data_IF_670463416839
#
_entry.id   IF_670463416839
#
_cell.length_a   1.000
_cell.length_b   1.000
_cell.length_c   1.000
_cell.angle_alpha   90.00
_cell.angle_beta   90.00
_cell.angle_gamma   90.00
#
_symmetry.space_group_name_H-M   'P 1'
#
loop_
_entity.id
_entity.type
_entity.pdbx_description
1 polymer ?
#
# COMPACT_ATOMS: atom_id res chain seq x y z
N UNK A 1 7.98 -22.79 20.85
CA UNK A 1 7.86 -23.91 20.65
C UNK A 1 8.02 -23.91 19.13
N UNK A 2 8.92 -23.07 18.72
CA UNK A 2 9.72 -22.35 17.42
C UNK A 2 11.39 -22.28 16.77
N UNK A 3 11.81 -22.82 18.51
CA UNK A 3 13.15 -22.71 18.30
C UNK A 3 13.95 -23.97 17.98
N UNK A 4 13.01 -25.10 17.81
CA UNK A 4 13.67 -26.76 17.77
C UNK A 4 13.57 -27.12 16.19
N UNK A 5 12.95 -25.95 15.22
CA UNK A 5 12.78 -26.50 13.98
C UNK A 5 14.07 -26.11 12.99
N UNK A 6 14.77 -24.62 13.37
CA UNK A 6 15.50 -24.39 12.24
C UNK A 6 16.93 -24.96 12.46
N UNK A 7 17.57 -26.12 13.51
CA UNK A 7 18.63 -26.72 13.13
C UNK A 7 20.34 -25.46 12.90
N UNK A 8 19.75 -24.42 14.06
CA UNK A 8 21.13 -23.50 13.76
C UNK A 8 22.09 -24.16 14.88
N UNK A 9 23.09 -24.39 14.70
CA UNK A 9 24.36 -24.75 15.30
C UNK A 9 25.10 -23.60 16.57
N UNK A 10 25.40 -23.28 17.30
CA UNK A 10 25.98 -22.04 18.44
C UNK A 10 27.47 -21.29 17.30
N UNK A 11 27.79 -21.63 15.91
CA UNK A 11 28.32 -21.10 14.96
C UNK A 11 27.87 -19.83 14.37
N UNK A 12 25.97 -20.36 14.28
CA UNK A 12 25.33 -19.46 13.27
C UNK A 12 25.02 -18.02 14.17
N UNK A 13 25.06 -18.54 15.41
CA UNK A 13 24.61 -17.74 15.94
C UNK A 13 25.53 -16.31 16.32
N UNK A 14 26.25 -16.91 16.44
CA UNK A 14 27.98 -15.98 16.77
C UNK A 14 27.93 -15.34 15.34
N UNK A 15 27.98 -15.90 13.97
CA UNK A 15 27.84 -15.14 12.40
C UNK A 15 26.69 -14.02 13.17
N UNK A 16 25.79 -14.61 12.74
CA UNK A 16 24.67 -13.26 12.89
C UNK A 16 24.99 -11.91 13.81
N UNK A 17 25.82 -12.38 15.29
CA UNK A 17 25.92 -11.10 16.20
C UNK A 17 26.95 -9.82 15.35
N UNK A 18 27.74 -10.60 14.07
CA UNK A 18 28.60 -9.54 13.58
C UNK A 18 28.09 -9.45 11.80
N UNK A 19 26.82 -9.26 11.77
CA UNK A 19 26.37 -9.21 10.56
C UNK A 19 25.35 -7.54 10.79
N UNK A 20 26.03 -6.56 10.35
CA UNK A 20 24.76 -5.60 10.51
C UNK A 20 24.75 -5.07 8.79
N UNK A 21 22.88 -5.01 8.95
CA UNK A 21 22.55 -4.63 8.02
C UNK A 21 21.64 -3.54 7.76
N UNK A 22 22.02 -2.51 7.08
CA UNK A 22 21.48 -1.24 6.92
C UNK A 22 20.54 -1.36 5.63
N UNK A 23 19.44 -0.32 5.86
CA UNK A 23 18.61 -0.21 4.44
C UNK A 23 18.12 1.12 4.88
N UNK A 24 18.45 1.81 3.43
CA UNK A 24 17.88 3.36 3.64
C UNK A 24 16.83 2.97 2.21
N UNK A 25 15.75 3.18 2.29
CA UNK A 25 14.55 3.50 1.86
C UNK A 25 14.35 4.38 0.93
N UNK A 26 15.81 5.38 0.68
CA UNK A 26 15.30 6.26 0.01
C UNK A 26 15.71 5.80 -1.41
N UNK A 27 17.21 4.69 -1.78
CA UNK A 27 18.23 4.35 -2.44
C UNK A 27 18.17 3.04 -2.78
N UNK A 28 16.74 1.92 -2.44
CA UNK A 28 16.61 0.70 -2.67
C UNK A 28 18.08 0.14 -2.96
N UNK A 29 18.72 0.98 -1.78
CA UNK A 29 20.07 -0.04 -1.53
C UNK A 29 20.17 -0.93 -0.03
N UNK A 30 20.53 -1.92 0.16
CA UNK A 30 20.75 -3.11 1.32
C UNK A 30 22.32 -3.22 1.60
N UNK A 31 22.55 -2.52 2.17
CA UNK A 31 24.17 -2.56 2.86
C UNK A 31 24.49 -3.60 4.09
N UNK A 32 25.49 -4.47 3.74
CA UNK A 32 25.48 -5.53 4.43
C UNK A 32 27.00 -5.02 4.68
N UNK A 33 26.82 -5.82 6.12
CA UNK A 33 28.13 -5.16 7.06
C UNK A 33 28.41 -6.49 7.95
N UNK A 34 30.21 -6.75 7.76
CA UNK A 34 30.27 -8.10 8.34
C UNK A 34 32.17 -7.45 9.52
N UNK A 35 31.80 -7.90 10.75
CA UNK A 35 32.60 -7.91 11.48
C UNK A 35 33.58 -9.30 11.26
N UNK A 36 34.75 -9.63 11.03
CA UNK A 36 35.55 -10.20 11.08
C UNK A 36 37.42 -10.04 12.10
N UNK A 37 37.56 -11.49 12.50
CA UNK A 37 39.38 -10.60 12.69
C UNK A 37 40.23 -10.50 11.48
N UNK A 38 39.89 -10.77 10.15
CA UNK A 38 40.36 -10.33 9.41
C UNK A 38 40.19 -9.75 8.23
N UNK A 39 40.60 -9.08 7.87
CA UNK A 39 39.96 -8.45 6.27
C UNK A 39 39.57 -9.50 5.26
N UNK A 40 40.59 -10.42 5.26
CA UNK A 40 39.76 -11.59 4.10
C UNK A 40 38.79 -12.34 4.25
N UNK A 41 38.20 -12.83 5.77
CA UNK A 41 37.46 -13.30 6.30
C UNK A 41 36.18 -12.04 6.46
N UNK A 42 36.09 -10.68 6.55
CA UNK A 42 35.14 -10.27 6.88
C UNK A 42 34.42 -9.92 4.94
N UNK A 43 35.61 -9.82 4.29
CA UNK A 43 35.63 -9.47 2.79
C UNK A 43 34.57 -10.76 2.44
N UNK A 44 35.00 -12.37 2.92
CA UNK A 44 34.39 -12.93 2.18
C UNK A 44 33.00 -13.64 2.61
N UNK A 45 33.07 -13.62 4.39
CA UNK A 45 31.69 -13.25 4.95
C UNK A 45 30.66 -12.40 4.21
N UNK A 46 31.06 -11.17 4.05
CA UNK A 46 29.78 -10.25 3.39
C UNK A 46 29.65 -10.70 1.95
N UNK A 47 30.55 -10.90 1.16
CA UNK A 47 30.33 -11.86 -0.49
C UNK A 47 29.49 -12.61 -0.25
N UNK A 48 29.86 -13.88 0.90
CA UNK A 48 29.02 -15.18 0.92
C UNK A 48 27.72 -15.05 1.23
N UNK A 49 27.16 -13.68 2.18
CA UNK A 49 25.91 -13.98 2.62
C UNK A 49 25.25 -12.48 1.85
N UNK A 50 26.07 -11.63 0.73
CA UNK A 50 25.39 -11.56 -0.18
C UNK A 50 24.82 -12.29 -1.56
N UNK A 51 25.96 -13.20 -1.42
CA UNK A 51 24.80 -14.68 -2.71
C UNK A 51 24.24 -15.16 -2.08
N UNK A 52 24.33 -15.86 -0.77
CA UNK A 52 23.04 -16.46 -0.40
C UNK A 52 21.21 -15.71 -0.34
N UNK A 53 21.61 -14.25 0.15
CA UNK A 53 20.41 -13.81 -0.12
C UNK A 53 20.17 -13.44 -1.60
N UNK A 54 20.62 -13.17 -2.80
CA UNK A 54 20.69 -13.28 -3.59
C UNK A 54 19.90 -14.53 -4.28
N UNK A 55 20.24 -15.62 -4.04
CA UNK A 55 19.56 -16.91 -4.29
C UNK A 55 18.76 -17.32 -3.63
N UNK A 56 18.56 -16.94 -2.22
CA UNK A 56 17.16 -16.99 -1.45
C UNK A 56 16.02 -16.05 -1.82
N UNK A 57 16.48 -15.16 -1.98
CA UNK A 57 15.46 -14.32 -3.06
C UNK A 57 15.03 -15.11 -4.38
N UNK A 58 15.67 -15.28 -5.23
CA UNK A 58 15.43 -15.83 -6.21
C UNK A 58 14.80 -17.00 -5.97
N UNK A 59 15.03 -17.75 -5.34
CA UNK A 59 14.22 -18.99 -5.25
C UNK A 59 12.70 -18.71 -4.27
N UNK A 60 12.65 -18.11 -3.41
CA UNK A 60 11.17 -17.36 -2.92
C UNK A 60 10.21 -16.73 -3.90
N UNK A 61 10.76 -15.76 -4.91
CA UNK A 61 10.25 -15.43 -5.88
C UNK A 61 9.96 -16.70 -6.94
N UNK A 62 10.29 -17.23 -7.57
CA UNK A 62 10.07 -18.62 -8.24
C UNK A 62 9.12 -19.41 -7.31
N UNK A 63 9.48 -19.41 -5.97
CA UNK A 63 8.22 -20.59 -5.20
C UNK A 63 6.59 -19.80 -5.55
N UNK A 64 7.22 -18.30 -5.26
CA UNK A 64 6.21 -17.33 -5.27
C UNK A 64 5.05 -17.53 -7.02
N UNK A 65 6.27 -17.50 -7.79
CA UNK A 65 5.57 -17.81 -9.26
C UNK A 65 4.42 -19.09 -9.41
N UNK A 66 5.42 -19.76 -8.70
CA UNK A 66 4.86 -21.04 -9.58
C UNK A 66 3.60 -21.44 -8.31
N UNK A 67 3.67 -20.82 -7.48
CA UNK A 67 2.16 -21.05 -6.66
C UNK A 67 0.96 -20.10 -7.23
N UNK A 68 1.71 -18.94 -8.34
CA UNK A 68 0.85 -17.73 -8.72
C UNK A 68 0.00 -18.92 -10.11
N UNK A 69 0.70 -18.94 -10.93
CA UNK A 69 0.93 -20.17 -12.06
C UNK A 69 -0.30 -21.53 -11.77
N UNK A 70 0.34 -21.94 -10.71
CA UNK A 70 -0.89 -23.26 -10.35
C UNK A 70 -2.24 -22.89 -10.26
N UNK A 71 -2.26 -21.66 -9.26
CA UNK A 71 -3.56 -21.04 -9.36
C UNK A 71 -3.90 -20.23 -10.24
N UNK A 72 -3.59 -19.84 -11.01
CA UNK A 72 -4.02 -19.85 -12.65
C UNK A 72 -4.56 -20.27 -13.49
N UNK A 73 -3.78 -21.67 -13.80
CA UNK A 73 -3.87 -23.07 -14.63
C UNK A 73 -5.05 -24.06 -13.89
N UNK A 74 -5.32 -23.04 -11.98
CA UNK A 74 -6.52 -23.91 -11.36
C UNK A 74 -8.00 -23.52 -12.47
N UNK A 75 -7.43 -22.17 -12.01
CA UNK A 75 -8.92 -21.56 -12.49
C UNK A 75 -9.18 -21.07 -13.93
N UNK A 76 -8.29 -21.36 -14.93
CA UNK A 76 -8.87 -21.21 -16.38
C UNK A 76 -9.39 -23.12 -16.88
N UNK A 77 -8.73 -24.23 -15.76
CA UNK A 77 -9.86 -25.32 -15.82
C UNK A 77 -11.13 -25.29 -15.23
N UNK A 78 -11.41 -24.77 -14.07
CA UNK A 78 -12.39 -24.58 -13.37
C UNK A 78 -13.36 -23.06 -14.57
N UNK A 79 -12.75 -22.33 -15.03
CA UNK A 79 -13.48 -21.62 -15.76
C UNK A 79 -13.70 -22.53 -17.42
N UNK A 80 -13.02 -22.94 -17.97
CA UNK A 80 -13.28 -23.76 -18.65
C UNK A 80 -14.22 -24.59 -18.79
N UNK A 81 -14.35 -25.24 -17.54
CA UNK A 81 -15.39 -26.93 -17.19
C UNK A 81 -17.01 -25.97 -17.31
N UNK A 82 -17.20 -24.54 -16.70
CA UNK A 82 -18.17 -23.85 -16.39
C UNK A 82 -18.53 -23.53 -17.97
N UNK A 83 -17.95 -23.01 -18.92
CA UNK A 83 -17.98 -22.73 -19.80
C UNK A 83 -18.55 -23.23 -21.14
N UNK A 84 -17.65 -24.95 -20.92
CA UNK A 84 -18.12 -26.06 -21.52
C UNK A 84 -20.34 -26.39 -21.47
N UNK A 85 -20.07 -25.85 -20.09
CA UNK A 85 -21.63 -26.29 -19.40
C UNK A 85 -22.54 -25.57 -19.93
N UNK A 86 -21.97 -24.39 -19.70
CA UNK A 86 -22.86 -23.22 -20.38
C UNK A 86 -23.03 -23.18 -21.61
N UNK A 87 -22.13 -23.71 -22.82
CA UNK A 87 -22.75 -23.41 -24.12
C UNK A 87 -23.49 -24.83 -24.44
N UNK A 88 -23.13 -26.11 -23.43
CA UNK A 88 -23.80 -27.05 -23.42
C UNK A 88 -25.23 -26.82 -23.29
N UNK A 89 -25.37 -26.07 -21.92
CA UNK A 89 -27.01 -25.86 -21.83
C UNK A 89 -27.37 -24.75 -23.04
N UNK A 90 -26.85 -24.05 -23.09
CA UNK A 90 -27.29 -23.15 -24.35
C UNK A 90 -27.47 -23.66 -25.72
N UNK A 91 -26.85 -24.79 -26.53
CA UNK A 91 -26.64 -25.65 -27.27
C UNK A 91 -28.08 -26.47 -26.77
N UNK A 92 -28.74 -26.85 -25.91
CA UNK A 92 -29.75 -27.56 -25.44
C UNK A 92 -31.10 -26.66 -25.80
N UNK A 93 -31.17 -25.50 -24.94
CA UNK A 93 -32.27 -24.41 -25.29
C UNK A 93 -32.33 -24.47 -26.81
N UNK A 94 -31.55 -24.25 -27.55
CA UNK A 94 -31.50 -24.01 -28.99
C UNK A 94 -31.68 -25.30 -29.83
N UNK A 95 -31.50 -26.60 -29.22
CA UNK A 95 -32.09 -27.88 -29.75
C UNK A 95 -32.95 -28.02 -29.34
N UNK A 96 -34.28 -27.84 -28.48
CA UNK A 96 -35.62 -27.71 -28.04
C UNK A 96 -36.62 -27.55 -29.25
N UNK A 97 -35.87 -26.27 -29.53
CA UNK A 97 -36.77 -25.21 -29.87
C UNK A 97 -37.21 -25.80 -31.94
N UNK A 98 -35.80 -25.98 -32.16
CA UNK A 98 -35.02 -25.94 -33.50
C UNK A 98 -34.72 -24.85 -33.93
N UNK A 99 -34.08 -23.93 -32.59
CA UNK A 99 -33.97 -22.16 -32.81
C UNK A 99 -32.64 -21.38 -32.81
N UNK A 100 -31.97 -21.55 -33.74
CA UNK A 100 -30.43 -20.63 -33.95
C UNK A 100 -30.50 -19.50 -33.38
N UNK A 101 -31.35 -18.61 -33.56
CA UNK A 101 -32.01 -17.44 -33.44
C UNK A 101 -33.10 -16.86 -32.81
N UNK A 102 -33.34 -17.06 -31.55
CA UNK A 102 -34.45 -17.24 -30.85
C UNK A 102 -35.26 -15.52 -30.80
N UNK A 103 -34.00 -14.28 -31.12
CA UNK A 103 -34.61 -13.01 -31.49
C UNK A 103 -35.26 -12.84 -32.71
N UNK A 104 -34.62 -13.22 -33.48
CA UNK A 104 -35.14 -13.19 -34.99
C UNK A 104 -36.47 -14.12 -34.61
N UNK A 105 -36.80 -15.16 -34.68
CA UNK A 105 -38.32 -16.18 -34.21
C UNK A 105 -39.10 -15.50 -33.50
N UNK A 106 -38.59 -14.95 -32.22
CA UNK A 106 -39.85 -13.95 -31.17
C UNK A 106 -40.61 -12.92 -32.36
N UNK A 107 -39.41 -12.32 -33.09
CA UNK A 107 -40.26 -11.34 -33.96
C UNK A 107 -40.78 -11.83 -35.19
N UNK A 108 -40.24 -12.71 -35.79
CA UNK A 108 -41.45 -13.26 -36.52
C UNK A 108 -43.39 -14.10 -35.75
N UNK A 109 -42.52 -14.33 -34.85
CA UNK A 109 -43.95 -15.14 -34.08
C UNK A 109 -44.89 -13.82 -33.27
N UNK A 110 -44.26 -12.44 -33.17
CA UNK A 110 -45.10 -11.31 -32.87
C UNK A 110 -45.96 -10.62 -34.52
N UNK A 111 -45.08 -10.96 -35.49
CA UNK A 111 -45.47 -10.75 -36.61
C UNK A 111 -46.69 -11.92 -37.06
N UNK A 112 -46.50 -12.97 -36.92
CA UNK A 112 -47.64 -13.99 -37.18
C UNK A 112 -48.79 -13.86 -36.15
N UNK A 113 -48.66 -13.53 -34.75
CA UNK A 113 -49.88 -13.18 -34.24
C UNK A 113 -50.66 -11.82 -34.36
N UNK A 114 -49.77 -10.58 -34.76
CA UNK A 114 -50.43 -9.52 -35.36
C UNK A 114 -51.07 -9.65 -36.81
N UNK A 115 -50.67 -10.52 -37.88
CA UNK A 115 -51.36 -10.53 -39.01
C UNK A 115 -52.46 -11.70 -38.88
N UNK A 116 -52.41 -13.01 -38.06
CA UNK A 116 -53.71 -13.53 -37.13
C UNK A 116 -54.41 -12.46 -36.92
N UNK A 117 -54.05 -11.74 -35.68
CA UNK A 117 -55.40 -10.66 -35.21
C UNK A 117 -56.23 -10.10 -36.35
N UNK A 118 -55.25 -9.55 -37.06
CA UNK A 118 -55.97 -8.54 -38.46
C UNK A 118 -56.95 -9.18 -38.97
N UNK A 119 -56.26 -10.73 -39.70
CA UNK A 119 -57.06 -11.64 -40.59
C UNK A 119 -58.56 -12.34 -40.28
N UNK A 120 -58.60 -12.39 -38.47
CA UNK A 120 -59.62 -12.80 -37.68
C UNK A 120 -60.70 -11.29 -37.40
N UNK A 121 -59.90 -10.12 -37.13
CA UNK A 121 -60.71 -9.43 -36.89
C UNK A 121 -61.43 -8.80 -38.85
N UNK A 122 -61.06 -8.61 -39.68
CA UNK A 122 -61.38 -8.96 -41.25
C UNK A 122 -62.95 -10.06 -41.10
N UNK A 123 -62.75 -11.19 -40.77
CA UNK A 123 -63.29 -12.17 -40.95
C UNK A 123 -64.24 -11.92 -39.93
N UNK A 124 -64.37 -11.36 -38.93
CA UNK A 124 -65.82 -11.17 -38.01
C UNK A 124 -66.45 -10.08 -38.74
N UNK A 125 -65.97 -8.76 -39.32
CA UNK A 125 -66.62 -8.08 -40.03
C UNK A 125 -67.15 -8.41 -41.19
N UNK A 126 -66.77 -9.45 -41.68
CA UNK A 126 -67.40 -10.26 -43.00
C UNK A 126 -68.66 -11.15 -42.72
N UNK A 127 -68.45 -11.31 -41.35
CA UNK A 127 -69.60 -12.23 -40.29
C UNK A 127 -70.66 -10.90 -40.16
N UNK A 128 -70.61 -10.34 -39.71
CA UNK A 128 -71.39 -9.25 -38.93
C UNK A 128 -72.20 -8.65 -40.52
N UNK A 129 -71.26 -8.74 -41.51
CA UNK A 129 -72.00 -7.69 -42.94
C UNK A 129 -72.75 -9.08 -43.48
N UNK A 130 -72.45 -10.06 -43.46
CA UNK A 130 -73.22 -11.22 -44.10
C UNK A 130 -74.74 -11.53 -42.92
N UNK A 131 -74.81 -11.37 -42.02
CA UNK A 131 -75.81 -11.37 -41.03
C UNK A 131 -76.50 -10.56 -41.00
N UNK A 132 -75.97 -8.94 -41.46
CA UNK A 132 -76.66 -7.73 -41.13
C UNK A 132 -77.73 -8.14 -42.66
N UNK A 133 -76.71 -8.61 -43.69
CA UNK A 133 -77.77 -8.29 -45.10
C UNK A 133 -79.18 -9.72 -44.75
N UNK A 134 -78.39 -10.74 -44.46
CA UNK A 134 -79.28 -11.72 -44.09
C UNK A 134 -80.71 -11.91 -43.23
N UNK A 135 -80.27 -10.60 -42.50
CA UNK A 135 -81.22 -10.16 -41.54
C UNK A 135 -82.46 -9.23 -42.87
N UNK A 136 -81.45 -8.20 -43.25
CA UNK A 136 -82.59 -7.43 -44.23
C UNK A 136 -83.24 -8.35 -45.04
N UNK A 137 -83.02 -8.85 -45.99
CA UNK A 137 -83.55 -10.04 -46.84
C UNK A 137 -84.82 -10.84 -46.26
N UNK A 138 -84.39 -11.28 -45.02
CA UNK A 138 -85.41 -11.98 -44.46
C UNK A 138 -87.07 -10.71 -43.63
N UNK A 139 -86.65 -10.27 -43.21
CA UNK A 139 -87.40 -8.68 -43.32
C UNK A 139 -88.59 -8.05 -44.52
N UNK A 140 -87.53 -8.25 -45.61
CA UNK A 140 -88.46 -7.90 -46.95
C UNK A 140 -89.03 -8.93 -47.51
N UNK A 141 -88.76 -10.04 -47.56
CA UNK A 141 -89.16 -11.09 -48.62
C UNK A 141 -91.06 -11.44 -47.63
N UNK A 142 -91.37 -10.99 -46.85
CA UNK A 142 -92.84 -11.57 -46.33
C UNK A 142 -93.51 -10.31 -47.06
N UNK A 143 -93.03 -9.24 -47.14
CA UNK A 143 -93.71 -7.76 -48.04
C UNK A 143 -93.90 -8.07 -49.33
N UNK A 144 -93.20 -8.89 -49.69
CA UNK A 144 -93.52 -9.21 -51.41
C UNK A 144 -94.82 -9.97 -51.57
N UNK A 145 -95.15 -9.99 -52.33
CA UNK A 145 -96.53 -10.55 -53.01
C UNK A 145 -96.21 -12.08 -53.52
N UNK A 146 -96.96 -13.16 -53.30
CA UNK A 146 -96.07 -14.55 -53.95
C UNK A 146 -96.40 -14.91 -55.01
N UNK A 147 -97.50 -13.81 -55.50
CA UNK A 147 -97.50 -14.20 -56.91
C UNK A 147 -98.12 -12.59 -57.88
N UNK A 148 -97.60 -13.01 -58.83
CA UNK A 148 -98.20 -11.14 -59.90
C UNK A 148 -98.67 -12.12 -60.48
N UNK A 149 -99.74 -10.87 -61.00
CA UNK A 149 -100.66 -11.04 -62.49
C UNK A 149 -99.51 -10.50 -63.60
N UNK A 150 -99.63 -11.30 -64.24
CA UNK A 150 -99.22 -11.37 -65.51
C UNK A 150 -99.69 -11.33 -66.85
N UNK A 151 -99.99 -9.92 -67.72
CA UNK A 151 -101.09 -9.99 -68.79
C UNK A 151 -100.40 -10.71 -69.99
N UNK A 152 -100.66 -12.00 -70.43
CA UNK A 152 -99.95 -12.45 -71.83
C UNK A 152 -100.13 -11.33 -72.81
N UNK A 153 -99.65 -11.39 -73.87
CA UNK A 153 -99.96 -10.46 -74.86
C UNK A 153 -100.73 -10.70 -75.48
N UNK A 154 -101.49 -9.47 -76.41
CA UNK A 154 -103.25 -9.89 -77.03
C UNK A 154 -102.64 -10.42 -78.65
N UNK A 155 -102.92 -11.82 -78.52
CA UNK A 155 -103.14 -12.96 -79.34
C UNK A 155 -103.89 -13.05 -79.75
N UNK A 156 -104.57 -11.81 -80.66
CA UNK A 156 -106.16 -11.77 -81.23
C UNK A 156 -106.13 -12.15 -82.22
N UNK A 157 -106.64 -13.40 -82.44
CA UNK A 157 -106.68 -14.55 -83.67
C UNK A 157 -107.52 -13.90 -85.14
N UNK A 158 -108.41 -12.81 -84.48
CA UNK A 158 -109.39 -12.33 -85.70
C UNK A 158 -108.48 -11.44 -86.32
N UNK A 159 -107.17 -10.37 -86.25
CA UNK A 159 -106.67 -9.60 -86.33
C UNK A 159 -105.22 -10.32 -86.99
N UNK A 160 -104.74 -11.59 -86.75
CA UNK A 160 -103.99 -12.65 -87.59
C UNK A 160 -104.87 -12.76 -88.87
N UNK A 161 -106.07 -13.29 -88.98
CA UNK A 161 -107.02 -14.06 -89.97
C UNK A 161 -107.45 -12.80 -90.91
N UNK A 162 -107.59 -11.43 -90.62
CA UNK A 162 -107.38 -10.64 -91.20
C UNK A 162 -106.63 -10.21 -92.14
N UNK A 163 -105.27 -10.56 -91.39
CA UNK A 163 -104.06 -9.97 -92.20
C UNK A 163 -103.53 -11.19 -93.54
N UNK A 164 -104.08 -12.11 -92.70
CA UNK A 164 -103.59 -13.32 -93.87
C UNK A 164 -104.79 -13.05 -94.87
N UNK A 165 -105.76 -12.75 -94.78
CA UNK A 165 -107.38 -12.83 -95.78
C UNK A 165 -106.71 -11.54 -96.63
N UNK A 166 -106.20 -10.15 -96.07
CA UNK A 166 -105.90 -9.03 -96.99
C UNK A 166 -104.83 -9.54 -97.84
N UNK A 167 -103.39 -10.34 -97.54
CA UNK A 167 -102.66 -10.63 -98.15
C UNK A 167 -103.31 -11.53 -98.88
N UNK A 168 -104.40 -12.69 -99.26
CA UNK A 168 -104.84 -13.44 -100.07
C UNK A 168 -105.75 -12.76 -101.36
N UNK A 169 -106.75 -11.68 -100.47
CA UNK A 169 -106.84 -10.36 -101.34
C UNK A 169 -105.83 -9.97 -102.29
N UNK A 170 -104.71 -9.43 -102.15
CA UNK A 170 -103.37 -8.91 -102.99
C UNK A 170 -103.12 -10.17 -104.12
N UNK A 171 -103.19 -11.30 -103.78
CA UNK A 171 -102.85 -12.50 -104.61
C UNK A 171 -103.94 -12.38 -105.46
N UNK A 172 -105.54 -12.60 -105.11
CA UNK A 172 -106.46 -12.90 -105.89
C UNK A 172 -106.65 -12.09 -106.91
N UNK A 173 -106.53 -10.39 -106.37
CA UNK A 173 -106.68 -9.06 -107.57
C UNK A 173 -105.56 -9.22 -108.58
N UNK A 174 -104.14 -9.75 -108.29
CA UNK A 174 -103.12 -9.75 -109.14
C UNK A 174 -103.37 -11.24 -110.41
N UNK A 175 -104.29 -12.04 -109.82
CA UNK A 175 -104.38 -13.81 -110.46
C UNK A 175 -105.37 -13.51 -111.30
N UNK A 176 -106.78 -12.65 -111.06
CA UNK A 176 -107.54 -12.85 -111.68
C UNK A 176 -108.70 -11.38 -112.17
N UNK A 177 -107.91 -10.57 -111.27
CA UNK A 177 -108.61 -9.11 -111.39
C UNK A 177 -109.66 -8.68 -110.67
N UNK A 178 -110.24 -7.30 -110.39
CA UNK A 178 -110.61 -6.32 -109.28
C UNK A 178 -112.37 -7.05 -109.61
N UNK A 179 -112.78 -7.52 -110.92
CA UNK A 179 -114.22 -7.48 -110.83
C UNK A 179 -114.52 -9.37 -111.01
N UNK A 180 -113.36 -10.12 -110.43
CA UNK A 180 -113.40 -11.89 -110.67
C UNK A 180 -114.91 -12.18 -109.05
N UNK A 181 -115.48 -12.80 -109.44
CA UNK A 181 -116.53 -13.40 -108.24
C UNK A 181 -115.49 -13.52 -107.34
N UNK A 182 -114.40 -14.62 -107.46
CA UNK A 182 -113.29 -15.10 -106.36
C UNK A 182 -113.03 -14.00 -105.31
N UNK A 183 -112.54 -12.89 -106.37
CA UNK A 183 -112.06 -11.24 -105.48
C UNK A 183 -112.67 -10.89 -104.32
N UNK A 184 -114.17 -10.66 -105.03
CA UNK A 184 -115.38 -10.19 -104.18
C UNK A 184 -115.55 -11.01 -102.69
N UNK A 185 -115.79 -12.10 -103.42
CA UNK A 185 -116.22 -12.86 -102.17
C UNK A 185 -114.64 -12.83 -100.94
N UNK A 186 -113.77 -12.79 -101.36
CA UNK A 186 -112.60 -12.16 -100.05
C UNK A 186 -112.55 -10.97 -99.50
N UNK A 187 -113.16 -9.77 -100.40
CA UNK A 187 -113.68 -8.71 -100.31
C UNK A 187 -114.11 -8.77 -99.38
N UNK A 188 -115.84 -9.35 -99.53
CA UNK A 188 -116.50 -9.19 -98.33
C UNK A 188 -116.52 -9.92 -97.33
N UNK A 189 -115.30 -11.42 -96.93
CA UNK A 189 -114.62 -11.72 -96.02
C UNK A 189 -113.94 -11.07 -95.28
N UNK A 190 -113.44 -10.14 -96.25
CA UNK A 190 -112.67 -8.89 -94.87
C UNK A 190 -113.18 -7.87 -94.28
N UNK A 191 -114.32 -7.74 -95.12
CA UNK A 191 -115.61 -6.31 -94.95
C UNK A 191 -116.13 -7.19 -93.37
N UNK A 192 -116.46 -8.33 -93.10
CA UNK A 192 -117.05 -8.89 -92.60
C UNK A 192 -116.26 -9.39 -91.17
N UNK A 193 -114.91 -9.21 -91.35
CA UNK A 193 -113.75 -9.52 -90.17
C UNK A 193 -113.68 -8.26 -89.83
N UNK A 194 -113.39 -7.34 -90.61
CA UNK A 194 -113.21 -5.70 -89.84
C UNK A 194 -114.59 -5.32 -89.51
N UNK A 195 -115.62 -5.62 -89.59
CA UNK A 195 -117.11 -5.70 -89.06
C UNK A 195 -116.79 -6.18 -87.34
N UNK A 196 -116.48 -7.52 -87.44
CA UNK A 196 -116.14 -8.39 -86.14
C UNK A 196 -115.33 -7.57 -85.22
N UNK A 197 -114.54 -6.95 -86.08
CA UNK A 197 -113.53 -6.61 -85.00
C UNK A 197 -113.89 -5.35 -84.32
N UNK A 198 -114.79 -4.39 -85.61
CA UNK A 198 -115.16 -3.04 -85.38
C UNK A 198 -116.23 -2.82 -83.76
N UNK A 199 -117.10 -4.45 -83.91
CA UNK A 199 -118.15 -4.54 -83.30
C UNK A 199 -117.68 -5.28 -82.04
N UNK A 200 -116.80 -5.30 -81.79
CA UNK A 200 -116.22 -5.19 -80.79
C UNK A 200 -116.35 -6.87 -79.84
N UNK A 201 -116.74 -7.50 -80.63
CA UNK A 201 -117.58 -9.43 -80.28
C UNK A 201 -116.47 -10.40 -80.40
N UNK A 202 -115.49 -9.48 -79.83
CA UNK A 202 -114.11 -10.26 -79.10
C UNK A 202 -114.15 -10.18 -77.40
N UNK A 203 -114.75 -11.61 -77.18
CA UNK A 203 -115.20 -11.50 -75.38
C UNK A 203 -113.09 -11.52 -75.03
N UNK A 204 -112.39 -10.62 -75.56
CA UNK A 204 -111.13 -10.70 -74.11
C UNK A 204 -111.54 -10.73 -72.81
N UNK A 205 -111.66 -11.85 -72.48
CA UNK A 205 -111.62 -12.59 -71.36
C UNK A 205 -109.78 -12.61 -71.15
N UNK A 206 -109.90 -11.37 -70.33
CA UNK A 206 -108.51 -11.30 -69.96
C UNK A 206 -108.26 -12.50 -69.01
N UNK A 207 -107.45 -13.48 -69.01
CA UNK A 207 -107.56 -13.78 -68.50
C UNK A 207 -106.30 -13.98 -67.81
N UNK A 208 -106.46 -13.35 -66.52
CA UNK A 208 -105.29 -12.90 -65.27
C UNK A 208 -104.74 -14.95 -64.91
N UNK A 209 -103.41 -14.18 -65.51
CA UNK A 209 -102.74 -15.64 -65.21
C UNK A 209 -101.61 -15.11 -64.17
N UNK A 210 -102.11 -15.70 -62.59
CA UNK A 210 -101.53 -15.81 -61.61
C UNK A 210 -100.11 -16.32 -61.76
N UNK A 211 -99.11 -15.88 -61.85
CA UNK A 211 -97.79 -16.35 -62.07
C UNK A 211 -96.84 -16.05 -60.55
N UNK A 212 -96.14 -17.08 -60.32
CA UNK A 212 -95.27 -16.67 -59.28
C UNK A 212 -94.37 -15.46 -58.93
N UNK A 213 -93.95 -14.90 -58.29
CA UNK A 213 -93.02 -13.51 -58.05
C UNK A 213 -91.94 -14.11 -58.55
N UNK A 214 -91.03 -13.55 -60.01
CA UNK A 214 -89.56 -13.89 -60.03
C UNK A 214 -88.87 -13.52 -59.37
N UNK A 215 -89.32 -12.22 -59.21
CA UNK A 215 -88.46 -11.25 -57.95
C UNK A 215 -88.32 -12.28 -56.70
N UNK A 216 -89.22 -12.30 -55.94
CA UNK A 216 -89.30 -13.45 -54.75
C UNK A 216 -88.49 -14.65 -54.75
N UNK A 217 -88.40 -15.21 -55.93
CA UNK A 217 -87.99 -16.44 -56.15
C UNK A 217 -86.63 -16.17 -56.05
N UNK A 218 -86.07 -15.18 -56.59
CA UNK A 218 -84.54 -14.38 -57.25
C UNK A 218 -83.66 -14.44 -55.73
N UNK A 219 -84.96 -14.01 -54.80
CA UNK A 219 -84.61 -13.19 -53.32
C UNK A 219 -84.39 -14.49 -52.49
N UNK A 220 -85.38 -15.41 -52.56
CA UNK A 220 -85.02 -16.55 -51.69
C UNK A 220 -83.93 -17.18 -51.86
N UNK A 221 -83.66 -17.42 -53.00
CA UNK A 221 -81.87 -17.75 -53.59
C UNK A 221 -80.95 -17.12 -53.36
N UNK A 222 -80.71 -15.64 -53.19
CA UNK A 222 -80.19 -14.92 -52.83
C UNK A 222 -80.02 -15.24 -51.06
N UNK A 223 -81.16 -15.93 -50.53
CA UNK A 223 -80.85 -15.58 -48.96
C UNK A 223 -80.34 -16.97 -49.06
N UNK A 224 -80.78 -18.57 -49.55
CA UNK A 224 -80.43 -19.43 -49.65
C UNK A 224 -78.42 -19.50 -49.81
N UNK A 225 -77.56 -18.48 -50.75
CA UNK A 225 -76.66 -18.30 -50.46
C UNK A 225 -75.45 -17.37 -49.87
N UNK A 226 -76.35 -16.61 -49.09
CA UNK A 226 -76.14 -16.09 -48.23
C UNK A 226 -75.99 -16.91 -46.98
N UNK A 227 -77.19 -17.52 -46.18
CA UNK A 227 -76.44 -18.75 -45.55
C UNK A 227 -75.67 -19.62 -45.14
N UNK A 228 -75.60 -20.03 -47.08
CA UNK A 228 -74.33 -20.94 -47.19
C UNK A 228 -73.02 -20.00 -46.52
N UNK A 229 -72.80 -18.75 -47.46
CA UNK A 229 -71.63 -18.24 -47.04
C UNK A 229 -71.27 -17.50 -45.44
N UNK A 230 -72.94 -17.11 -44.80
CA UNK A 230 -72.49 -17.21 -43.41
C UNK A 230 -71.68 -18.29 -42.22
N UNK A 231 -72.50 -19.07 -42.76
CA UNK A 231 -71.91 -20.72 -42.48
C UNK A 231 -70.31 -21.35 -42.59
N UNK A 232 -70.06 -21.01 -44.03
CA UNK A 232 -68.58 -20.86 -44.32
C UNK A 232 -68.13 -19.66 -43.73
N UNK A 233 -68.35 -18.61 -43.38
CA UNK A 233 -67.60 -17.80 -42.53
C UNK A 233 -67.66 -17.81 -41.01
N UNK A 234 -68.44 -18.23 -40.57
CA UNK A 234 -68.33 -18.85 -38.99
C UNK A 234 -67.52 -19.94 -38.98
N UNK A 235 -67.74 -20.65 -39.50
CA UNK A 235 -66.93 -22.07 -40.25
C UNK A 235 -65.22 -21.75 -39.60
N UNK A 236 -64.64 -20.45 -40.49
CA UNK A 236 -63.47 -20.16 -40.48
C UNK A 236 -63.13 -19.20 -39.32
N UNK A 237 -63.90 -18.44 -38.81
CA UNK A 237 -64.16 -17.70 -38.05
C UNK A 237 -63.58 -18.98 -36.60
N UNK A 238 -64.04 -20.31 -36.48
CA UNK A 238 -64.00 -20.81 -35.65
C UNK A 238 -62.16 -21.11 -35.69
N UNK A 239 -61.76 -21.37 -36.55
CA UNK A 239 -60.70 -22.51 -37.17
C UNK A 239 -59.70 -21.07 -36.71
N UNK A 240 -59.93 -20.08 -37.14
CA UNK A 240 -58.74 -18.81 -36.76
C UNK A 240 -58.71 -18.22 -35.26
N UNK A 241 -60.05 -18.88 -34.65
CA UNK A 241 -60.02 -18.26 -33.17
C UNK A 241 -58.98 -19.57 -32.70
N UNK A 242 -59.24 -20.91 -32.76
CA UNK A 242 -58.57 -21.80 -32.52
C UNK A 242 -57.08 -21.90 -32.91
N UNK A 243 -56.75 -21.25 -33.98
CA UNK A 243 -55.45 -21.14 -34.31
C UNK A 243 -54.59 -19.65 -33.33
N UNK A 244 -55.66 -18.27 -33.67
CA UNK A 244 -54.86 -17.53 -32.43
C UNK A 244 -54.83 -18.31 -30.81
N UNK A 245 -55.81 -18.73 -30.13
CA UNK A 245 -55.18 -19.45 -29.40
C UNK A 245 -54.18 -20.26 -28.90
N UNK A 246 -53.91 -21.04 -30.07
CA UNK A 246 -53.00 -21.86 -29.65
C UNK A 246 -51.30 -20.98 -30.11
N UNK A 247 -51.75 -19.64 -31.25
CA UNK A 247 -50.38 -19.25 -31.35
C UNK A 247 -50.11 -18.05 -29.85
N UNK A 248 -51.50 -17.68 -28.92
CA UNK A 248 -51.02 -17.25 -27.85
C UNK A 248 -50.34 -18.05 -26.74
N UNK A 249 -50.96 -19.32 -26.74
CA UNK A 249 -50.26 -20.25 -25.78
C UNK A 249 -48.57 -20.20 -25.85
N UNK A 250 -48.30 -20.41 -27.37
CA UNK A 250 -46.84 -20.38 -27.36
C UNK A 250 -46.13 -18.86 -26.65
N UNK A 251 -46.82 -18.01 -26.67
CA UNK A 251 -46.23 -16.55 -26.76
C UNK A 251 -46.16 -16.66 -24.75
N UNK A 252 -46.57 -17.33 -24.58
CA UNK A 252 -46.19 -17.14 -23.08
C UNK A 252 -44.82 -17.67 -22.67
N UNK A 253 -44.26 -18.83 -23.16
CA UNK A 253 -42.54 -19.47 -23.27
C UNK A 253 -41.52 -18.91 -23.35
N UNK A 254 -41.88 -18.40 -24.71
CA UNK A 254 -40.74 -17.36 -25.45
C UNK A 254 -39.88 -16.30 -25.07
N UNK A 255 -40.94 -15.39 -23.98
CA UNK A 255 -40.13 -13.90 -23.97
C UNK A 255 -38.90 -14.90 -22.21
N UNK A 256 -39.68 -15.88 -21.97
CA UNK A 256 -38.94 -16.32 -20.67
C UNK A 256 -37.29 -17.30 -21.54
N UNK A 257 -37.73 -17.95 -22.53
CA UNK A 257 -36.39 -18.64 -23.28
C UNK A 257 -35.66 -17.34 -23.44
N UNK A 258 -36.12 -16.43 -24.50
CA UNK A 258 -35.34 -15.52 -24.81
C UNK A 258 -33.94 -14.76 -23.89
N UNK A 259 -34.82 -14.89 -22.62
CA UNK A 259 -34.15 -14.17 -21.48
C UNK A 259 -33.11 -14.73 -21.55
N UNK A 260 -33.43 -16.04 -20.58
CA UNK A 260 -32.11 -16.94 -20.92
C UNK A 260 -31.27 -17.23 -21.71
N UNK A 261 -31.68 -17.75 -22.87
CA UNK A 261 -30.38 -17.49 -23.98
C UNK A 261 -29.69 -15.93 -23.84
N UNK A 262 -30.22 -15.50 -23.72
CA UNK A 262 -29.55 -13.61 -23.72
C UNK A 262 -28.78 -13.82 -22.52
N UNK A 263 -29.10 -14.18 -21.25
CA UNK A 263 -28.32 -14.62 -19.99
C UNK A 263 -26.84 -15.51 -20.07
N UNK A 264 -27.16 -16.59 -20.74
CA UNK A 264 -26.42 -17.46 -21.53
C UNK A 264 -25.13 -17.04 -21.95
N UNK A 265 -25.73 -16.20 -23.08
CA UNK A 265 -25.08 -15.41 -24.63
C UNK A 265 -23.90 -14.73 -23.22
N UNK A 266 -24.29 -13.71 -22.84
CA UNK A 266 -23.42 -12.53 -21.77
C UNK A 266 -22.62 -13.22 -21.03
N UNK A 267 -23.12 -13.95 -20.26
CA UNK A 267 -22.22 -15.27 -19.26
C UNK A 267 -21.09 -16.07 -19.98
N UNK A 268 -21.27 -16.29 -21.07
CA UNK A 268 -20.06 -17.07 -22.43
C UNK A 268 -19.44 -15.91 -22.66
N UNK A 269 -20.07 -15.12 -23.29
CA UNK A 269 -19.06 -14.03 -23.64
C UNK A 269 -18.24 -13.52 -22.49
N UNK A 270 -18.60 -12.95 -21.42
CA UNK A 270 -17.53 -12.46 -19.84
C UNK A 270 -16.71 -13.83 -19.85
N UNK A 271 -17.35 -15.29 -19.83
CA UNK A 271 -16.17 -15.85 -19.09
C UNK A 271 -14.97 -16.44 -20.74
N UNK A 272 -15.33 -16.03 -21.52
CA UNK A 272 -14.27 -15.69 -22.61
C UNK A 272 -13.58 -14.98 -22.86
N UNK A 273 -13.74 -13.77 -22.29
CA UNK A 273 -13.18 -12.65 -22.30
C UNK A 273 -12.20 -12.91 -21.14
N UNK A 274 -12.84 -13.21 -19.40
CA UNK A 274 -11.88 -13.63 -18.75
C UNK A 274 -10.63 -14.80 -18.38
N UNK A 275 -11.45 -15.58 -19.48
CA UNK A 275 -10.16 -16.94 -20.04
C UNK A 275 -9.21 -15.98 -20.46
N UNK A 276 -9.43 -15.51 -21.43
CA UNK A 276 -8.20 -14.75 -22.74
C UNK A 276 -7.05 -13.68 -21.67
N UNK A 277 -7.80 -13.19 -20.70
CA UNK A 277 -7.15 -12.38 -19.87
C UNK A 277 -6.51 -13.34 -18.68
N UNK A 278 -6.74 -15.01 -18.18
CA UNK A 278 -5.90 -15.48 -17.34
C UNK A 278 -4.79 -16.19 -18.25
N UNK A 279 -5.26 -16.45 -19.65
CA UNK A 279 -3.88 -17.28 -20.08
C UNK A 279 -2.90 -16.36 -20.48
N UNK A 280 -3.62 -14.74 -20.76
CA UNK A 280 -2.39 -13.63 -20.84
C UNK A 280 -1.58 -13.67 -19.89
N UNK A 281 -1.90 -13.74 -18.37
CA UNK A 281 -1.00 -13.65 -17.32
C UNK A 281 -0.92 -14.67 -17.00
N UNK A 282 -1.29 -16.08 -17.82
CA UNK A 282 -0.33 -17.21 -17.46
C UNK A 282 0.84 -17.63 -18.51
N UNK A 283 1.41 -16.54 -19.63
CA UNK A 283 2.11 -16.58 -20.34
C UNK A 283 3.12 -15.29 -19.97
N UNK A 284 2.27 -14.21 -18.90
CA UNK A 284 3.37 -13.37 -18.49
C UNK A 284 4.25 -14.17 -17.17
N UNK A 285 3.23 -14.87 -16.66
CA UNK A 285 3.99 -15.10 -15.38
C UNK A 285 5.39 -16.61 -16.11
N UNK A 286 4.61 -17.32 -17.11
CA UNK A 286 5.86 -18.25 -17.52
C UNK A 286 7.07 -17.46 -18.30
N UNK A 287 6.71 -16.18 -18.51
CA UNK A 287 7.91 -15.50 -19.12
C UNK A 287 8.69 -14.85 -18.00
N UNK A 288 8.38 -14.51 -16.96
CA UNK A 288 9.17 -14.38 -15.38
C UNK A 288 9.50 -15.29 -14.78
N UNK A 289 8.78 -16.37 -14.56
CA UNK A 289 9.59 -17.05 -14.18
C UNK A 289 11.07 -18.10 -14.98
N UNK A 290 11.11 -17.94 -16.29
CA UNK A 290 11.74 -18.07 -17.40
C UNK A 290 13.00 -17.18 -16.89
N UNK A 291 12.65 -15.86 -16.69
CA UNK A 291 13.99 -14.91 -16.60
C UNK A 291 14.98 -14.67 -15.42
N UNK A 292 13.92 -15.57 -14.26
CA UNK A 292 14.72 -15.19 -12.97
C UNK A 292 15.19 -14.24 -11.82
N UNK A 293 14.34 -13.38 -12.49
CA UNK A 293 14.61 -12.04 -11.85
C UNK A 293 14.12 -11.68 -10.43
N UNK A 294 15.07 -11.75 -9.20
CA UNK A 294 15.20 -11.69 -8.12
C UNK A 294 15.04 -10.12 -7.88
N UNK A 295 14.66 -9.42 -7.16
CA UNK A 295 14.74 -8.21 -6.67
C UNK A 295 15.97 -7.75 -6.25
N UNK A 296 16.82 -8.44 -5.49
CA UNK A 296 18.15 -8.46 -5.62
C UNK A 296 19.28 -8.81 -6.22
N UNK A 297 19.80 -7.77 -6.86
CA UNK A 297 21.45 -7.81 -7.47
C UNK A 297 22.36 -7.67 -7.05
N UNK A 298 23.63 -7.71 -6.87
CA UNK A 298 24.58 -7.38 -6.61
C UNK A 298 25.24 -6.58 -7.18
N UNK A 299 25.43 -5.28 -6.47
CA UNK A 299 26.05 -3.86 -7.19
C UNK A 299 27.21 -3.63 -6.65
N UNK A 300 27.68 -4.01 -5.95
CA UNK A 300 29.06 -4.10 -6.13
C UNK A 300 29.95 -4.98 -4.53
N UNK A 301 30.68 -5.90 -5.06
CA UNK A 301 31.27 -6.59 -4.28
C UNK A 301 32.17 -6.02 -3.06
N UNK A 302 32.30 -6.74 -1.80
CA UNK A 302 32.73 -5.90 -0.89
C UNK A 302 34.24 -6.41 -1.10
N UNK A 303 34.77 -5.41 -1.26
CA UNK A 303 36.02 -4.99 -1.18
C UNK A 303 37.11 -4.70 -0.11
N UNK A 304 36.64 -3.63 0.62
CA UNK A 304 37.72 -3.16 2.14
C UNK A 304 36.62 -3.09 3.35
N UNK A 305 38.06 -3.40 4.20
CA UNK A 305 37.25 -3.25 5.76
C UNK A 305 37.93 -2.44 6.67
N UNK A 306 37.50 -1.81 7.07
CA UNK A 306 37.81 -0.41 8.02
C UNK A 306 38.33 -0.54 9.47
N UNK A 307 39.39 -0.44 10.10
CA UNK A 307 39.70 -0.70 11.32
C UNK A 307 38.87 0.42 12.01
N UNK A 308 37.87 0.35 12.76
CA UNK A 308 37.79 1.07 13.88
C UNK A 308 38.30 0.71 15.46
N UNK A 309 38.87 1.77 15.75
CA UNK A 309 39.61 1.78 17.22
C UNK A 309 38.50 1.85 17.67
N UNK A 310 38.03 0.77 18.86
CA UNK A 310 37.05 1.32 19.78
C UNK A 310 37.51 2.10 21.38
N UNK A 311 35.99 3.04 20.76
CA UNK A 311 36.45 4.17 21.44
C UNK A 311 36.60 4.28 22.85
N UNK A 312 37.14 3.02 23.94
CA UNK A 312 36.89 2.78 25.16
C UNK A 312 38.30 2.68 25.25
N UNK A 313 39.04 2.73 23.99
CA UNK A 313 40.50 2.25 24.28
C UNK A 313 41.20 3.67 24.77
N UNK A 314 40.15 4.69 23.76
CA UNK A 314 40.86 5.90 23.84
C UNK A 314 40.38 6.64 25.04
N UNK A 315 39.67 6.36 25.51
CA UNK A 315 39.07 6.69 27.09
C UNK A 315 40.47 6.24 28.33
N UNK A 316 40.52 4.96 28.25
CA UNK A 316 41.30 4.37 28.77
C UNK A 316 43.06 4.76 28.77
N UNK A 317 43.55 5.41 27.77
CA UNK A 317 44.89 5.98 27.75
C UNK A 317 44.67 7.33 28.22
N UNK A 318 43.52 7.86 28.31
CA UNK A 318 43.10 9.59 29.05
C UNK A 318 43.59 9.40 30.55
N UNK A 319 42.61 8.49 31.00
CA UNK A 319 42.13 8.03 32.83
C UNK A 319 43.82 7.88 33.27
N UNK A 320 44.51 6.94 32.47
CA UNK A 320 45.66 6.59 32.55
C UNK A 320 47.03 7.69 32.70
N UNK A 321 46.97 8.80 32.05
CA UNK A 321 47.52 9.78 32.05
C UNK A 321 47.36 11.24 33.16
N UNK A 322 45.66 11.29 33.36
CA UNK A 322 45.52 12.25 34.25
C UNK A 322 45.86 11.89 35.75
N UNK A 323 45.67 10.29 36.02
CA UNK A 323 45.86 9.64 37.26
C UNK A 323 47.60 9.54 37.59
N UNK A 324 48.59 9.14 36.59
CA UNK A 324 49.98 9.87 36.39
C UNK A 324 49.72 10.99 37.46
N UNK A 325 49.52 12.28 36.68
CA UNK A 325 49.80 13.34 37.28
C UNK A 325 49.42 13.72 38.55
N UNK A 326 48.15 13.23 39.05
CA UNK A 326 47.83 13.06 40.77
C UNK A 326 48.63 12.64 41.53
N UNK A 327 49.01 11.18 41.11
CA UNK A 327 49.87 10.96 42.17
C UNK A 327 51.66 11.13 42.24
N UNK A 328 51.58 11.97 41.05
CA UNK A 328 53.32 12.73 41.29
C UNK A 328 53.32 13.81 42.70
N UNK A 329 52.08 14.57 42.26
CA UNK A 329 52.21 15.95 42.90
C UNK A 329 51.81 15.16 44.61
N UNK A 330 51.26 14.03 45.01
CA UNK A 330 50.95 13.53 46.20
C UNK A 330 51.89 13.03 47.12
N UNK A 331 53.06 12.55 46.32
CA UNK A 331 54.41 12.17 47.05
C UNK A 331 55.32 13.55 46.80
N UNK A 332 55.18 14.50 46.71
CA UNK A 332 55.98 15.77 47.21
C UNK A 332 55.24 16.47 48.09
N UNK A 333 54.24 16.43 48.50
CA UNK A 333 53.82 16.85 49.35
C UNK A 333 54.07 15.92 50.87
N UNK A 334 53.92 14.36 50.84
CA UNK A 334 54.37 13.66 51.29
C UNK A 334 55.73 13.81 52.02
N UNK A 335 56.78 14.06 51.50
CA UNK A 335 57.74 14.14 51.46
C UNK A 335 58.02 15.31 53.09
N UNK A 336 57.60 16.42 51.55
CA UNK A 336 57.42 17.66 53.01
C UNK A 336 56.94 17.42 53.87
N UNK A 337 55.77 17.16 54.41
CA UNK A 337 55.23 16.28 55.68
C UNK A 337 56.15 15.71 57.13
N UNK A 338 57.13 14.93 56.43
CA UNK A 338 58.38 14.42 57.04
C UNK A 338 59.52 14.77 57.43
N UNK A 339 60.07 16.22 57.17
CA UNK A 339 61.05 16.81 57.36
C UNK A 339 61.03 17.62 58.56
N UNK A 340 61.81 17.16 59.62
CA UNK A 340 61.66 17.63 61.42
C UNK A 340 62.34 18.97 61.45
N UNK A 341 63.46 19.77 60.55
CA UNK A 341 64.16 20.28 60.62
C UNK A 341 63.55 21.66 61.28
N UNK A 342 64.21 22.49 61.99
CA UNK A 342 63.81 23.76 62.31
C UNK A 342 64.71 24.57 61.64
N UNK A 343 64.11 25.55 60.52
CA UNK A 343 64.63 26.10 59.62
C UNK A 343 64.64 27.75 59.81
N UNK A 344 63.46 28.00 60.60
CA UNK A 344 63.07 29.35 60.87
C UNK A 344 63.37 29.86 61.73
N UNK A 345 64.15 31.02 62.48
CA UNK A 345 63.67 31.98 63.91
C UNK A 345 62.41 31.73 64.31
N UNK A 346 61.10 31.95 63.83
CA UNK A 346 60.49 31.64 64.50
C UNK A 346 59.84 29.91 64.78
N UNK A 347 60.01 28.70 64.00
CA UNK A 347 60.01 27.96 64.62
C UNK A 347 60.81 27.61 65.61
N UNK A 348 62.33 27.97 65.89
CA UNK A 348 63.27 28.04 66.87
C UNK A 348 62.38 28.47 67.99
N UNK A 349 61.53 29.81 67.90
CA UNK A 349 61.50 30.28 69.17
C UNK A 349 59.81 29.96 69.27
N UNK A 350 58.93 28.71 68.33
CA UNK A 350 58.11 28.36 68.75
C UNK A 350 58.57 27.24 69.66
N UNK A 351 59.56 26.67 68.95
CA UNK A 351 59.56 25.01 69.95
C UNK A 351 60.44 25.03 71.33
N UNK A 352 60.87 26.16 71.24
CA UNK A 352 61.89 26.63 72.58
C UNK A 352 61.20 27.44 73.43
N UNK A 353 60.28 28.50 72.98
CA UNK A 353 59.81 29.24 73.77
C UNK A 353 60.62 30.31 74.40
N UNK A 354 61.60 30.27 73.76
CA UNK A 354 62.67 31.49 74.22
C UNK A 354 63.32 32.68 72.57
N UNK A 355 63.76 33.24 71.91
CA UNK A 355 63.80 33.92 70.99
C UNK A 355 65.19 33.76 71.09
N UNK A 356 66.14 33.27 69.56
CA UNK A 356 67.38 32.66 69.40
C UNK A 356 67.56 33.86 69.80
N UNK A 357 69.20 33.87 70.54
CA UNK A 357 70.30 34.85 70.66
C UNK A 357 71.07 35.63 69.66
N UNK A 358 71.17 34.74 68.82
CA UNK A 358 71.91 35.13 67.80
C UNK A 358 72.06 34.38 66.97
N UNK A 359 71.45 35.11 65.69
CA UNK A 359 71.54 34.57 64.30
C UNK A 359 72.82 34.46 63.48
N UNK A 360 73.68 33.17 63.58
CA UNK A 360 74.97 32.92 63.09
C UNK A 360 74.81 32.76 60.98
N UNK A 361 74.89 33.56 60.09
CA UNK A 361 74.71 32.76 59.39
C UNK A 361 76.22 31.67 58.62
N UNK A 362 74.84 30.47 57.99
CA UNK A 362 76.42 29.80 57.77
C UNK A 362 77.14 30.39 56.55
N UNK A 363 77.92 30.62 56.62
CA UNK A 363 79.21 31.19 55.79
C UNK A 363 80.69 30.08 54.68
N UNK A 364 79.52 28.98 54.62
CA UNK A 364 80.42 27.78 54.07
C UNK A 364 81.51 27.37 54.78
N UNK A 365 82.26 25.64 54.13
CA UNK A 365 83.47 25.53 54.38
C UNK A 365 84.55 26.63 53.66
N UNK A 366 85.00 27.62 53.74
CA UNK A 366 86.00 28.12 52.91
C UNK A 366 85.37 29.33 53.05
N UNK A 367 84.73 30.26 53.65
CA UNK A 367 84.79 31.82 53.67
C UNK A 367 85.61 31.60 54.86
N UNK A 368 86.49 32.57 55.18
CA UNK A 368 87.34 32.99 56.16
C UNK A 368 86.03 33.34 57.53
N UNK A 369 85.75 32.44 58.22
CA UNK A 369 85.81 32.58 59.50
C UNK A 369 86.33 34.06 60.91
N UNK A 370 87.87 34.58 60.02
CA UNK A 370 88.27 35.14 60.72
C UNK A 370 87.93 36.74 60.26
N UNK A 371 86.59 36.66 59.18
CA UNK A 371 86.52 38.20 59.05
C UNK A 371 85.84 39.00 59.96
N UNK A 372 86.71 39.73 59.98
CA UNK A 372 86.69 41.15 60.85
C UNK A 372 84.64 41.18 60.99
N UNK A 373 84.16 41.32 59.85
CA UNK A 373 82.93 41.76 59.62
C UNK A 373 81.91 40.49 60.43
N UNK A 374 82.11 39.13 60.37
CA UNK A 374 81.51 38.24 61.43
C UNK A 374 82.05 38.59 62.38
N UNK A 375 82.46 38.73 63.21
CA UNK A 375 83.30 38.73 64.78
C UNK A 375 82.28 40.40 65.03
N UNK A 376 82.41 41.05 64.43
CA UNK A 376 81.43 42.20 64.34
C UNK A 376 79.87 41.54 64.60
N UNK A 377 79.09 41.41 63.69
CA UNK A 377 77.92 41.35 63.30
C UNK A 377 77.57 40.12 64.57
N UNK A 378 78.51 39.39 64.88
CA UNK A 378 78.09 38.18 65.91
C UNK A 378 77.79 38.78 67.28
N UNK A 379 78.96 39.32 67.48
CA UNK A 379 79.51 40.40 68.67
C UNK A 379 78.15 41.50 68.66
N UNK A 380 77.83 42.30 67.88
CA UNK A 380 76.83 43.16 68.33
C UNK A 380 75.68 42.83 68.79
N UNK A 381 75.41 41.53 67.97
CA UNK A 381 74.07 40.65 67.95
C UNK A 381 73.76 40.21 69.55
N UNK A 382 75.14 39.61 70.03
CA UNK A 382 75.32 39.35 71.45
C UNK A 382 75.04 40.32 71.86
N UNK A 383 76.12 41.35 72.01
CA UNK A 383 75.60 42.35 73.56
C UNK A 383 74.36 43.00 73.18
N UNK A 384 73.61 43.10 71.65
CA UNK A 384 72.29 43.40 71.65
C UNK A 384 71.13 42.80 72.39
N UNK A 385 71.64 41.53 72.51
CA UNK A 385 70.24 40.15 73.17
C UNK A 385 71.20 40.25 74.87
N UNK A 386 72.63 40.58 75.21
CA UNK A 386 72.59 40.35 76.60
C UNK A 386 72.13 41.93 77.22
N UNK A 387 72.25 43.15 76.65
CA UNK A 387 71.07 44.47 76.86
C UNK A 387 69.74 44.21 76.93
N UNK A 388 69.36 43.49 76.18
CA UNK A 388 67.74 43.15 76.50
C UNK A 388 67.32 42.24 77.64
N UNK A 389 68.29 41.12 77.83
CA UNK A 389 68.53 40.24 79.23
C UNK A 389 68.69 41.09 80.36
N UNK A 390 69.26 42.24 80.43
CA UNK A 390 69.64 43.43 81.94
C UNK A 390 70.60 42.68 82.23
N UNK A 391 71.50 41.93 81.83
CA UNK A 391 72.35 41.21 82.57
C UNK A 391 73.42 42.24 83.06
N UNK A 392 73.30 42.37 84.27
CA UNK A 392 74.34 43.38 85.51
C UNK A 392 75.60 43.33 84.58
N UNK A 393 75.99 44.62 84.78
CA UNK A 393 77.89 44.71 84.52
C UNK A 393 78.43 44.90 86.09
N UNK A 394 78.63 43.48 86.04
CA UNK A 394 79.13 43.13 87.33
C UNK A 394 81.44 43.12 87.29
N UNK A 395 82.00 42.71 88.06
CA UNK A 395 83.93 42.63 87.55
C UNK A 395 83.55 41.24 87.67
N UNK A 396 83.92 41.07 86.49
CA UNK A 396 84.12 39.19 85.78
C UNK A 396 82.83 38.24 85.75
N UNK A 397 82.54 38.35 84.12
CA UNK A 397 81.73 37.54 83.91
C UNK A 397 81.91 36.06 83.60
N UNK A 398 81.26 34.83 83.64
CA UNK A 398 81.80 33.55 83.36
C UNK A 398 80.72 33.29 81.95
N UNK A 399 80.77 32.98 81.25
CA UNK A 399 79.60 32.63 80.10
C UNK A 399 79.90 31.23 79.27
N UNK A 400 78.71 30.22 79.60
CA UNK A 400 79.12 29.07 79.07
C UNK A 400 78.32 28.78 77.66
N UNK A 401 78.99 27.70 76.55
CA UNK A 401 78.25 27.49 75.14
C UNK A 401 77.98 26.20 75.18
N UNK A 402 76.67 25.69 75.22
CA UNK A 402 75.96 24.18 75.44
C UNK A 402 75.12 23.95 74.42
N UNK A 403 75.27 22.35 73.59
CA UNK A 403 74.41 22.00 72.91
C UNK A 403 74.29 20.44 72.99
N UNK A 404 72.99 20.53 72.04
CA UNK A 404 72.44 18.74 72.31
C UNK A 404 73.28 17.75 71.13
N UNK A 405 73.78 18.71 69.86
CA UNK A 405 74.29 17.76 69.20
C UNK A 405 75.72 18.16 69.08
N UNK A 406 76.80 17.18 68.69
CA UNK A 406 77.98 17.35 67.94
C UNK A 406 78.30 18.22 66.61
N UNK A 407 79.21 19.46 66.52
CA UNK A 407 79.29 20.14 64.76
C UNK A 407 78.37 21.09 65.39
N UNK A 408 77.56 21.28 65.78
CA UNK A 408 76.58 22.73 66.17
C UNK A 408 77.31 24.14 65.85
N UNK A 409 78.71 24.27 66.25
CA UNK A 409 79.33 25.27 65.90
C UNK A 409 79.56 26.40 67.38
N UNK A 410 79.78 25.00 68.56
CA UNK A 410 79.88 25.99 69.89
C UNK A 410 81.62 26.64 69.81
N UNK A 411 82.21 25.96 69.74
CA UNK A 411 83.78 26.92 69.61
C UNK A 411 83.90 27.13 68.79
N UNK A 412 83.54 28.04 67.72
CA UNK A 412 83.11 28.49 66.75
C UNK A 412 83.13 29.84 67.09
N UNK A 413 81.79 29.89 67.58
CA UNK A 413 81.06 30.90 68.70
C UNK A 413 81.42 32.17 69.51
N UNK A 414 82.08 30.60 70.38
CA UNK A 414 82.97 31.06 71.18
C UNK A 414 84.35 31.62 71.04
N UNK A 415 85.17 31.22 70.00
CA UNK A 415 86.43 31.85 69.26
C UNK A 415 85.91 33.34 69.14
N UNK A 416 84.78 33.37 68.16
CA UNK A 416 84.33 34.63 67.63
C UNK A 416 84.01 35.43 68.53
N UNK A 417 83.51 35.47 69.87
CA UNK A 417 83.12 36.22 70.72
C UNK A 417 84.55 36.65 71.39
N UNK A 418 84.96 35.60 71.84
CA UNK A 418 86.28 35.98 72.39
C UNK A 418 87.05 37.21 72.21
N UNK A 419 87.32 37.16 70.06
CA UNK A 419 87.53 37.67 69.50
C UNK A 419 87.17 38.98 69.53
N UNK A 420 86.26 39.47 69.27
CA UNK A 420 85.12 40.32 69.48
C UNK A 420 85.42 41.38 71.18
N UNK A 421 85.25 40.19 72.47
CA UNK A 421 85.34 41.27 73.65
C UNK A 421 87.05 41.50 73.73
N UNK A 422 88.06 41.18 72.99
CA UNK A 422 89.82 40.80 73.41
C UNK A 422 89.33 42.61 72.43
N UNK A 423 89.19 42.67 71.32
CA UNK A 423 88.51 43.71 70.42
C UNK A 423 88.66 44.82 70.82
N UNK A 424 87.64 45.25 71.66
CA UNK A 424 86.93 46.15 72.13
C UNK A 424 87.76 46.41 73.77
N UNK A 425 88.63 45.82 73.65
CA UNK A 425 89.93 46.15 75.05
C UNK A 425 89.56 45.54 76.54
N UNK A 426 88.88 44.08 76.59
CA UNK A 426 88.49 43.45 77.45
C UNK A 426 89.95 42.11 77.65
N UNK A 427 89.76 42.09 79.10
CA UNK A 427 90.58 41.14 79.26
C UNK A 427 90.05 39.37 79.17
N UNK A 428 90.11 38.71 78.35
CA UNK A 428 89.17 37.58 77.91
C UNK A 428 89.78 36.31 78.22
N UNK A 429 89.51 35.63 79.25
CA UNK A 429 90.33 33.96 79.00
C UNK A 429 88.87 32.85 78.46
N UNK A 430 89.46 32.46 77.49
CA UNK A 430 89.07 31.48 76.78
C UNK A 430 89.28 29.97 77.89
N UNK A 431 88.23 29.43 78.52
CA UNK A 431 88.47 27.76 78.78
C UNK A 431 87.67 27.14 77.67
N UNK A 432 88.28 25.93 77.57
CA UNK A 432 87.86 24.51 76.73
C UNK A 432 87.80 23.61 78.02
N UNK A 433 86.41 23.40 78.24
CA UNK A 433 86.05 22.13 79.52
C UNK A 433 85.45 21.08 78.40
N UNK A 434 85.86 20.92 77.17
CA UNK A 434 86.13 19.83 76.08
C UNK A 434 87.19 18.68 76.02
N UNK A 435 87.21 17.61 77.05
CA UNK A 435 88.52 16.97 77.19
C UNK A 435 88.17 15.98 76.35
N UNK A 436 87.09 15.66 75.50
CA UNK A 436 86.92 14.70 74.87
C UNK A 436 87.18 14.95 72.85
N UNK A 437 86.85 15.81 72.69
CA UNK A 437 87.11 17.05 71.17
C UNK A 437 87.31 18.28 71.08
N UNK A 438 88.15 18.85 72.51
CA UNK A 438 88.62 19.86 72.15
C UNK A 438 89.12 20.53 70.97
N UNK A 439 88.30 22.09 71.24
CA UNK A 439 88.65 23.02 69.65
C UNK A 439 89.90 23.90 69.78
N UNK A 440 90.28 24.16 71.08
CA UNK A 440 91.81 25.08 71.26
C UNK A 440 92.89 23.81 70.66
N UNK A 441 93.80 24.20 69.99
CA UNK A 441 94.84 22.97 68.96
C UNK A 441 95.95 23.51 70.56
N UNK A 442 96.14 21.87 70.42
CA UNK A 442 97.05 21.39 71.50
C UNK A 442 98.29 21.78 71.32
N UNK A 443 99.10 22.75 71.87
CA UNK A 443 100.17 23.14 72.15
C UNK A 443 101.38 22.20 72.34
N UNK A 444 101.65 21.36 71.68
CA UNK A 444 102.46 20.49 72.05
C UNK A 444 103.25 20.17 73.72
N UNK A 445 103.53 19.28 74.41
CA UNK A 445 104.74 19.37 75.34
C UNK A 445 103.93 20.42 76.58
N UNK A 446 102.98 20.78 76.51
CA UNK A 446 102.63 21.62 78.19
C UNK A 446 101.37 21.31 78.68
N UNK A 447 101.05 21.68 79.86
CA UNK A 447 100.21 21.35 80.91
C UNK A 447 98.67 21.83 80.92
N UNK A 448 97.32 21.66 80.33
CA UNK A 448 96.21 22.01 80.04
C UNK A 448 95.63 22.03 81.19
N UNK A 449 94.47 22.45 81.25
CA UNK A 449 93.01 22.82 82.47
C UNK A 449 92.67 21.06 82.97
N UNK A 450 92.51 20.17 81.93
CA UNK A 450 93.07 18.58 82.84
C UNK A 450 93.80 18.46 83.87
N UNK A 451 94.94 19.17 83.46
CA UNK A 451 96.22 18.63 84.57
C UNK A 451 95.87 19.74 85.80
N UNK A 452 95.45 20.97 85.38
CA UNK A 452 94.89 22.30 86.81
C UNK A 452 94.16 20.97 87.82
N UNK A 453 93.00 20.45 87.32
CA UNK A 453 91.94 19.99 87.37
C UNK A 453 92.43 18.46 88.45
N UNK A 454 93.30 17.59 87.47
CA UNK A 454 93.70 16.50 88.20
C UNK A 454 94.52 16.23 88.92
N UNK A 455 95.75 17.33 89.14
CA UNK A 455 97.04 16.96 89.63
C UNK A 455 97.20 18.43 90.21
N UNK A 456 96.35 19.39 90.31
CA UNK A 456 96.70 20.49 91.47
C UNK A 456 97.47 21.49 91.45
N UNK A 457 97.82 21.28 89.58
CA UNK A 457 98.77 22.74 89.56
C UNK A 457 97.83 24.31 89.66
N UNK A 458 99.17 25.36 89.98
CA UNK A 458 98.08 26.55 90.53
C UNK A 458 97.77 26.87 88.73
N UNK A 459 96.25 27.43 89.12
CA UNK A 459 96.18 27.94 87.37
C UNK A 459 96.57 28.68 86.93
N UNK A 460 97.52 29.26 87.05
CA UNK A 460 98.41 30.70 86.45
C UNK A 460 99.55 29.77 85.95
N UNK A 461 99.49 28.26 86.01
CA UNK A 461 100.63 28.40 85.20
C UNK A 461 100.75 27.67 84.09
N UNK A 462 98.77 27.70 83.77
CA UNK A 462 98.30 27.13 82.39
C UNK A 462 97.27 27.89 81.95
N UNK A 463 97.50 29.68 82.39
CA UNK A 463 97.07 31.04 81.76
C UNK A 463 97.94 31.15 80.64
N UNK A 464 97.50 31.66 79.46
CA UNK A 464 98.48 31.89 78.14
C UNK A 464 97.90 32.76 77.64
N UNK A 465 98.67 33.95 77.17
CA UNK A 465 98.50 34.97 76.76
C UNK A 465 98.76 34.29 75.05
N UNK A 466 97.89 34.31 74.18
CA UNK A 466 97.55 34.42 72.72
C UNK A 466 98.02 35.65 72.33
N UNK A 467 99.49 36.19 72.01
CA UNK A 467 99.25 37.18 70.76
C UNK A 467 98.48 36.36 69.65
N UNK A 468 97.76 38.09 69.42
CA UNK A 468 96.61 37.32 68.15
C UNK A 468 97.15 38.06 67.18
#
# INVERSE_FOLDING_TARGET
>A
MVEEELGFSDRNIEIATRIEVESDKRDDLVRLMAEAPTEKEAIAMVNSLARAVVRANAQWYRAQLTKMEERVRSRIRTDSQLLDKLESEKAQLAMEDTVFDPQSEYMAHLERVGSARLALEQQQALLEGLTVRIERLQEQLPVLPAEIVSTAYEDNPLKRRLANTEVALMEARTKYGPENPNTLMIEEEIKQLRRMLDEGTFDSNREQVFVKNPLRDQLEVELIRLRADEHAARSMLGHMQASMDALQQKSLDLPMKLRKFSEYTDQIRALKAGLQAQESLLADISFYSMQALGDFSELVPGTKAELELSRLALLVKLFGFVFGLGLSLGVVLLYQVLDDRLVTSRQVSAYYDMPPAVLVPDYGRGAGMDSELVRLHVGRSWMSFTERLAIASGEGRVIGYFSDEPGVGKSIITSILAGYYRANGLNVLRMDFDFFGGSLPPLADEPGLEQVVESGLPVESVIRSVAG
#
